data_IF_802251783629
#
_entry.id   IF_802251783629
#
_cell.length_a   1.000
_cell.length_b   1.000
_cell.length_c   1.000
_cell.angle_alpha   90.00
_cell.angle_beta   90.00
_cell.angle_gamma   90.00
#
_symmetry.space_group_name_H-M   'P 1'
#
loop_
_entity.id
_entity.type
_entity.pdbx_description
1 polymer ?
#
# COMPACT_ATOMS: atom_id res chain seq x y z
N UNK A 1 20.26 33.83 -13.76
CA UNK A 1 20.77 32.82 -12.05
C UNK A 1 19.07 32.51 -11.77
N UNK A 2 17.59 32.99 -11.89
CA UNK A 2 16.68 32.03 -11.52
C UNK A 2 16.13 30.16 -12.15
N UNK A 3 17.04 30.31 -13.64
CA UNK A 3 16.49 28.94 -13.55
C UNK A 3 17.43 27.53 -12.93
N UNK A 4 18.49 28.13 -12.92
CA UNK A 4 19.85 27.15 -12.21
C UNK A 4 19.18 26.56 -11.13
N UNK A 5 18.89 28.04 -10.23
CA UNK A 5 18.27 27.94 -8.78
C UNK A 5 17.36 26.91 -9.16
N UNK A 6 16.12 26.73 -10.24
CA UNK A 6 14.86 26.34 -10.12
C UNK A 6 14.77 24.88 -10.24
N UNK A 7 16.05 24.45 -11.16
CA UNK A 7 16.55 23.04 -11.66
C UNK A 7 17.11 22.26 -10.12
N UNK A 8 18.02 22.92 -9.96
CA UNK A 8 18.45 21.98 -8.64
C UNK A 8 17.08 22.22 -7.58
N UNK A 9 16.39 23.10 -7.20
CA UNK A 9 15.38 22.79 -6.80
C UNK A 9 14.26 21.70 -6.91
N UNK A 10 13.63 21.31 -8.31
CA UNK A 10 13.51 19.83 -8.96
C UNK A 10 14.20 19.26 -8.61
N UNK A 11 15.60 18.82 -8.44
CA UNK A 11 16.71 17.57 -8.55
C UNK A 11 16.04 17.37 -6.62
N UNK A 12 16.22 18.34 -6.03
CA UNK A 12 16.04 18.04 -4.39
C UNK A 12 14.11 17.45 -4.45
N UNK A 13 13.47 18.19 -4.92
CA UNK A 13 12.06 17.48 -5.58
C UNK A 13 12.15 16.19 -5.61
N UNK A 14 12.85 15.91 -6.61
CA UNK A 14 12.52 14.36 -7.22
C UNK A 14 13.15 13.76 -6.09
N UNK A 15 14.52 13.45 -5.66
CA UNK A 15 14.58 13.48 -4.18
C UNK A 15 14.43 12.82 -3.25
N UNK A 16 13.25 14.11 -3.08
CA UNK A 16 12.30 13.54 -1.98
C UNK A 16 11.47 12.35 -2.36
N UNK A 17 10.57 12.86 -3.82
CA UNK A 17 9.78 11.76 -3.71
C UNK A 17 10.30 10.78 -4.01
N UNK A 18 11.55 10.07 -4.25
CA UNK A 18 11.84 8.67 -4.36
C UNK A 18 11.96 8.58 -2.94
N UNK A 19 12.19 8.58 -2.18
CA UNK A 19 12.12 8.13 -0.58
C UNK A 19 10.95 8.03 0.07
N UNK A 20 10.15 9.59 -0.69
CA UNK A 20 8.11 8.66 -0.47
C UNK A 20 7.66 7.59 -0.88
N UNK A 21 8.12 7.42 -2.46
CA UNK A 21 8.40 6.54 -3.10
C UNK A 21 8.12 4.91 -2.63
N UNK A 22 9.21 4.40 -2.43
CA UNK A 22 10.27 4.10 -1.73
C UNK A 22 9.43 3.29 -0.12
N UNK A 23 9.30 4.66 0.62
CA UNK A 23 8.49 4.53 2.01
C UNK A 23 7.03 4.32 1.51
N UNK A 24 6.23 4.11 0.68
CA UNK A 24 4.78 3.61 0.24
C UNK A 24 5.23 1.89 -0.42
N UNK A 25 5.78 1.64 -1.09
CA UNK A 25 6.27 0.62 -1.73
C UNK A 25 6.53 -0.28 -0.56
N UNK A 26 7.31 -0.01 0.48
CA UNK A 26 7.87 -1.07 1.79
C UNK A 26 6.46 -0.93 2.74
N UNK A 27 5.41 -0.18 2.80
CA UNK A 27 4.30 -0.19 3.44
C UNK A 27 3.29 -1.01 2.57
N UNK A 28 3.36 -1.12 1.50
CA UNK A 28 2.48 -1.84 0.73
C UNK A 28 2.88 -3.28 0.63
N UNK A 29 4.54 -3.65 0.86
CA UNK A 29 4.87 -4.93 1.37
C UNK A 29 4.34 -5.37 2.47
N UNK A 30 4.73 -4.53 3.20
CA UNK A 30 4.58 -5.16 4.99
C UNK A 30 3.10 -5.39 5.17
N UNK A 31 1.96 -4.96 4.13
CA UNK A 31 0.46 -4.99 4.53
C UNK A 31 -0.01 -6.46 3.69
N UNK A 32 1.11 -6.48 2.12
CA UNK A 32 0.96 -7.90 1.70
C UNK A 32 1.28 -8.87 2.90
N UNK A 33 2.83 -9.13 3.42
CA UNK A 33 2.39 -10.13 4.44
C UNK A 33 1.96 -9.95 5.09
N UNK A 34 1.14 -9.15 5.75
CA UNK A 34 0.23 -8.76 6.38
C UNK A 34 -1.00 -10.14 6.60
N UNK A 35 -1.44 -9.80 5.03
CA UNK A 35 -2.59 -10.40 4.77
C UNK A 35 -2.16 -11.32 4.37
N UNK A 36 -1.09 -12.33 3.98
CA UNK A 36 -0.48 -13.66 3.57
C UNK A 36 -0.87 -14.11 5.63
N UNK A 37 -0.13 -13.56 6.19
CA UNK A 37 0.04 -14.35 7.26
C UNK A 37 -1.62 -14.25 8.06
N UNK A 38 -2.26 -13.32 7.70
CA UNK A 38 -3.83 -13.73 8.20
C UNK A 38 -4.31 -14.72 7.32
N UNK A 39 -4.68 -14.79 6.10
CA UNK A 39 -5.00 -15.94 5.08
C UNK A 39 -4.24 -17.29 6.23
N UNK A 40 -3.12 -18.09 6.60
CA UNK A 40 -2.09 -19.00 7.04
C UNK A 40 -3.06 -18.46 8.91
N UNK A 41 -3.55 -18.10 9.41
CA UNK A 41 -3.94 -17.83 10.48
C UNK A 41 -5.66 -18.62 10.13
N UNK A 42 -6.42 -17.59 9.44
CA UNK A 42 -8.06 -17.84 9.28
C UNK A 42 -8.20 -19.95 8.89
N UNK A 43 -6.95 -20.20 7.66
CA UNK A 43 -6.96 -21.50 7.50
C UNK A 43 -7.22 -22.20 8.59
N UNK A 44 -5.79 -22.25 9.87
CA UNK A 44 -5.94 -22.59 11.24
C UNK A 44 -7.00 -23.00 11.60
N UNK A 45 -7.69 -21.62 11.63
CA UNK A 45 -8.66 -21.71 12.71
C UNK A 45 -10.22 -22.79 12.24
N UNK A 46 -10.10 -22.31 10.97
CA UNK A 46 -11.11 -22.88 10.11
C UNK A 46 -10.93 -24.50 10.26
N UNK A 47 -10.32 -25.06 10.18
CA UNK A 47 -9.60 -26.43 10.55
C UNK A 47 -9.90 -26.50 12.25
N UNK A 48 -9.39 -26.08 12.88
CA UNK A 48 -9.34 -25.86 14.25
C UNK A 48 -11.12 -26.17 15.01
N UNK A 49 -11.92 -25.09 14.38
CA UNK A 49 -13.56 -25.06 14.75
C UNK A 49 -14.48 -26.37 14.23
N UNK A 50 -13.49 -26.86 12.67
CA UNK A 50 -14.24 -28.05 12.46
C UNK A 50 -14.12 -29.53 12.94
N UNK A 51 -12.82 -29.43 13.71
CA UNK A 51 -11.79 -30.78 14.41
C UNK A 51 -12.82 -30.56 15.75
N UNK A 52 -13.25 -29.11 16.46
CA UNK A 52 -14.02 -29.21 17.59
C UNK A 52 -15.38 -29.55 17.63
N UNK A 53 -15.78 -29.04 16.16
CA UNK A 53 -17.36 -29.24 15.85
C UNK A 53 -17.85 -30.45 16.32
N UNK A 54 -16.80 -31.95 15.57
CA UNK A 54 -16.73 -32.83 15.07
C UNK A 54 -16.60 -33.63 16.01
N UNK A 55 -15.62 -33.40 17.23
CA UNK A 55 -15.44 -33.88 18.44
C UNK A 55 -16.64 -33.65 19.50
N UNK A 56 -17.48 -32.26 18.96
CA UNK A 56 -18.67 -32.22 20.02
C UNK A 56 -19.99 -32.39 19.10
N UNK A 57 -19.97 -33.22 18.56
CA UNK A 57 -21.37 -33.48 18.26
C UNK A 57 -22.05 -34.24 18.98
N UNK A 58 -23.42 -33.57 18.57
CA UNK A 58 -24.30 -34.10 19.77
C UNK A 58 -24.21 -33.73 21.39
N UNK A 59 -23.29 -32.57 21.70
CA UNK A 59 -22.58 -32.18 23.12
C UNK A 59 -24.10 -31.06 23.23
N UNK A 60 -24.19 -30.44 24.15
CA UNK A 60 -25.49 -29.76 24.75
C UNK A 60 -24.48 -28.50 24.23
N UNK A 61 -23.15 -27.93 24.10
CA UNK A 61 -22.60 -27.22 24.05
C UNK A 61 -22.23 -26.47 22.70
N UNK A 62 -22.86 -27.53 21.99
CA UNK A 62 -22.38 -26.98 20.40
C UNK A 62 -22.46 -25.86 19.82
N UNK A 63 -23.65 -25.56 20.44
CA UNK A 63 -24.28 -24.07 19.72
C UNK A 63 -23.76 -22.88 20.25
N UNK A 64 -22.52 -22.97 21.15
CA UNK A 64 -21.08 -22.39 21.57
C UNK A 64 -20.04 -22.21 20.55
N UNK A 65 -19.70 -23.15 20.10
CA UNK A 65 -18.63 -23.35 19.10
C UNK A 65 -18.91 -23.03 17.95
N UNK A 66 -20.54 -23.21 17.40
CA UNK A 66 -20.57 -21.96 16.22
C UNK A 66 -20.81 -20.48 16.42
N UNK A 67 -21.19 -20.10 17.61
CA UNK A 67 -21.07 -19.19 17.86
C UNK A 67 -19.54 -18.38 18.19
N UNK A 68 -18.54 -19.60 18.59
CA UNK A 68 -17.37 -18.52 18.52
C UNK A 68 -16.99 -18.35 17.33
N UNK A 69 -17.12 -19.19 15.98
CA UNK A 69 -16.84 -19.18 14.79
C UNK A 69 -16.97 -18.05 14.14
N UNK A 70 -18.69 -17.83 14.55
CA UNK A 70 -19.05 -16.61 13.52
C UNK A 70 -18.64 -15.64 14.57
N UNK A 71 -18.38 -15.90 15.53
CA UNK A 71 -17.63 -14.37 16.14
C UNK A 71 -16.13 -14.12 15.59
N UNK A 72 -15.18 -15.36 15.63
CA UNK A 72 -14.31 -15.43 14.93
C UNK A 72 -14.04 -14.92 13.27
N UNK A 73 -15.09 -15.23 12.26
CA UNK A 73 -15.27 -14.80 11.02
C UNK A 73 -15.35 -13.16 11.02
N UNK A 74 -16.24 -12.89 12.01
CA UNK A 74 -16.75 -11.66 11.81
C UNK A 74 -15.23 -10.61 12.00
N UNK A 75 -14.60 -10.82 13.36
CA UNK A 75 -13.46 -9.82 13.73
C UNK A 75 -12.47 -10.46 12.36
N UNK A 76 -12.09 -11.33 11.78
CA UNK A 76 -11.23 -11.51 10.38
C UNK A 76 -11.85 -10.78 9.60
N UNK A 77 -13.19 -10.47 9.13
CA UNK A 77 -13.12 -9.76 8.24
C UNK A 77 -13.05 -8.44 8.44
N UNK A 78 -13.68 -8.05 9.70
CA UNK A 78 -13.32 -6.36 9.80
C UNK A 78 -11.51 -6.13 9.61
N UNK A 79 -10.74 -6.78 10.31
CA UNK A 79 -9.45 -6.65 9.69
C UNK A 79 -9.34 -6.99 8.47
N UNK A 80 -9.58 -7.88 7.85
CA UNK A 80 -8.86 -7.31 6.53
C UNK A 80 -9.43 -6.13 5.99
N UNK A 81 -10.72 -5.85 6.12
CA UNK A 81 -11.44 -4.43 5.51
C UNK A 81 -10.43 -3.45 6.12
N UNK A 82 -9.51 -3.32 7.27
CA UNK A 82 -8.90 -3.00 7.36
C UNK A 82 -7.57 -2.62 6.71
N UNK A 83 -6.94 -3.51 6.58
CA UNK A 83 -5.90 -3.90 5.54
C UNK A 83 -6.45 -3.32 3.75
N UNK A 84 -7.60 -3.44 3.64
CA UNK A 84 -7.80 -3.35 2.06
C UNK A 84 -7.57 -1.81 1.95
N UNK A 85 -8.98 -1.36 3.19
CA UNK A 85 -8.80 0.14 2.95
C UNK A 85 -7.42 0.45 2.56
N UNK A 86 -6.54 0.47 4.14
CA UNK A 86 -5.00 1.13 4.22
C UNK A 86 -4.09 1.11 2.73
N UNK A 87 -4.21 -0.23 2.25
CA UNK A 87 -3.49 -0.69 1.17
C UNK A 87 -3.76 0.26 -0.28
N UNK A 88 -5.56 0.35 -0.16
CA UNK A 88 -6.21 1.32 -1.25
C UNK A 88 -5.88 2.63 -1.47
N UNK A 89 -5.68 2.88 0.29
CA UNK A 89 -4.70 4.11 0.60
C UNK A 89 -3.65 4.65 -0.22
N UNK A 90 -2.67 3.58 0.49
CA UNK A 90 -1.14 3.56 -0.23
C UNK A 90 -1.06 3.67 -1.46
N UNK A 91 -1.84 2.62 -2.50
CA UNK A 91 -2.01 2.68 -3.71
C UNK A 91 -2.29 4.17 -4.43
N UNK A 92 -3.35 4.71 -3.68
CA UNK A 92 -3.78 6.29 -4.47
C UNK A 92 -2.66 6.85 -4.11
N UNK A 93 -1.93 7.14 -3.02
CA UNK A 93 -0.82 8.08 -3.22
C UNK A 93 0.45 7.90 -3.22
N UNK A 94 0.86 6.68 -3.99
CA UNK A 94 1.59 6.21 -5.30
C UNK A 94 1.66 6.73 -6.58
N UNK A 95 -0.02 6.34 -6.63
CA UNK A 95 -0.50 7.13 -8.33
C UNK A 95 -0.26 8.59 -7.70
N UNK A 96 -0.32 9.34 -7.56
CA UNK A 96 -0.19 10.84 -6.81
C UNK A 96 1.30 11.28 -6.63
N UNK A 97 2.29 10.53 -6.23
CA UNK A 97 3.51 10.63 -6.24
C UNK A 97 4.34 10.13 -7.79
N UNK A 98 3.89 9.26 -8.11
CA UNK A 98 4.10 8.97 -9.86
C UNK A 98 3.43 10.11 -10.57
N UNK A 99 2.66 10.37 -10.66
CA UNK A 99 2.14 11.56 -11.33
C UNK A 99 3.21 12.79 -11.05
N UNK A 100 3.02 13.40 -10.03
CA UNK A 100 3.83 14.42 -9.31
C UNK A 100 5.46 14.33 -10.52
N UNK A 101 6.38 13.37 -9.92
CA UNK A 101 7.27 12.90 -10.66
C UNK A 101 7.41 13.19 -11.86
N UNK A 102 6.65 12.73 -12.81
CA UNK A 102 6.60 12.83 -13.92
C UNK A 102 6.13 14.46 -14.40
N UNK A 103 5.77 15.14 -13.35
CA UNK A 103 5.11 16.78 -13.98
C UNK A 103 6.91 17.45 -14.16
N UNK A 104 7.56 16.47 -12.42
CA UNK A 104 9.16 17.63 -12.72
C UNK A 104 9.87 17.35 -13.76
N UNK A 105 9.72 15.94 -14.11
CA UNK A 105 10.71 15.62 -15.19
C UNK A 105 10.21 16.76 -16.65
N UNK A 106 8.99 16.67 -16.81
CA UNK A 106 8.29 17.21 -17.39
C UNK A 106 8.78 18.59 -17.55
N UNK A 107 8.91 19.50 -16.49
CA UNK A 107 9.61 21.14 -16.35
C UNK A 107 10.96 21.01 -16.63
N UNK A 108 11.53 20.02 -16.14
CA UNK A 108 12.82 19.76 -16.18
C UNK A 108 13.08 19.76 -17.74
N UNK A 109 12.54 18.92 -18.29
CA UNK A 109 12.83 18.73 -20.00
C UNK A 109 12.48 20.19 -20.61
N UNK A 110 11.57 20.90 -20.14
CA UNK A 110 11.25 22.50 -20.56
C UNK A 110 11.96 23.06 -20.09
N UNK A 111 12.89 23.05 -18.99
CA UNK A 111 13.57 24.34 -18.16
C UNK A 111 15.25 24.15 -19.57
N UNK A 112 15.69 22.98 -19.98
CA UNK A 112 16.83 22.12 -20.51
C UNK A 112 16.31 22.78 -21.90
N UNK A 113 15.38 22.32 -22.51
CA UNK A 113 14.92 22.98 -23.67
C UNK A 113 15.18 24.38 -23.99
N UNK A 114 14.80 24.92 -23.40
CA UNK A 114 14.81 26.81 -23.25
C UNK A 114 16.34 27.26 -23.19
N UNK A 115 17.54 26.26 -22.47
CA UNK A 115 18.97 26.64 -22.33
C UNK A 115 19.30 26.44 -24.08
N UNK A 116 18.78 25.37 -24.88
CA UNK A 116 19.36 25.03 -26.36
C UNK A 116 18.63 25.78 -27.33
N UNK A 117 17.77 26.52 -26.89
CA UNK A 117 17.60 27.71 -27.97
C UNK A 117 17.85 28.92 -27.84
N UNK A 118 19.24 29.40 -27.18
CA UNK A 118 19.88 30.72 -26.73
C UNK A 118 21.04 30.63 -27.63
N UNK A 119 21.54 29.97 -27.79
CA UNK A 119 23.10 29.56 -28.35
C UNK A 119 23.15 29.98 -30.38
N UNK A 120 21.86 30.60 -30.61
CA UNK A 120 21.82 30.77 -32.20
C UNK A 120 22.63 31.85 -32.10
N UNK A 121 23.97 32.24 -32.60
CA UNK A 121 24.55 33.08 -32.77
C UNK A 121 24.11 34.45 -33.82
N UNK A 122 24.41 35.38 -33.56
CA UNK A 122 24.64 36.58 -34.08
C UNK A 122 25.59 37.73 -33.23
#
# INVERSE_FOLDING_TARGET
>A
MKQVDREAMIQLELAQLDLELESNQRELRKLAETEYDYGEIQNLEQRFYQELMEANQGAEKQHYFVELEAESRSLQQKQRLQVEERSEELLAEKKNLVDKEDQLYLERKQLLDQEVGVDEWD
#
